data_IF_467102167149
#
_entry.id   IF_467102167149
#
_cell.length_a   1.000
_cell.length_b   1.000
_cell.length_c   1.000
_cell.angle_alpha   90.00
_cell.angle_beta   90.00
_cell.angle_gamma   90.00
#
_symmetry.space_group_name_H-M   'P 1'
#
loop_
_entity.id
_entity.type
_entity.pdbx_description
1 polymer ?
#
# COMPACT_ATOMS: atom_id res chain seq x y z
N UNK A 1 -20.35 -13.00 19.45
CA UNK A 1 -20.64 -13.71 18.17
C UNK A 1 -20.43 -15.24 17.68
N UNK A 2 -20.98 -15.96 17.13
CA UNK A 2 -20.39 -17.43 16.49
C UNK A 2 -19.55 -17.09 15.24
N UNK A 3 -18.94 -17.87 15.35
CA UNK A 3 -17.54 -18.47 14.51
C UNK A 3 -18.13 -18.13 13.21
N UNK A 4 -19.03 -18.84 12.28
CA UNK A 4 -20.01 -18.66 11.23
C UNK A 4 -20.71 -17.01 10.82
N UNK A 5 -21.16 -16.63 11.65
CA UNK A 5 -22.20 -15.73 12.14
C UNK A 5 -20.90 -14.42 11.67
N UNK A 6 -19.75 -14.21 12.32
CA UNK A 6 -18.51 -13.36 12.05
C UNK A 6 -18.22 -13.56 11.05
N UNK A 7 -17.75 -14.59 10.20
CA UNK A 7 -17.43 -14.63 9.29
C UNK A 7 -18.20 -14.37 8.21
N UNK A 8 -19.63 -14.53 7.86
CA UNK A 8 -20.48 -14.37 7.26
C UNK A 8 -20.78 -12.47 7.30
N UNK A 9 -20.96 -11.89 8.38
CA UNK A 9 -20.80 -10.39 8.82
C UNK A 9 -19.69 -10.02 8.14
N UNK A 10 -18.29 -10.50 8.55
CA UNK A 10 -17.21 -9.96 7.82
C UNK A 10 -17.10 -10.20 6.26
N UNK A 11 -17.82 -10.92 5.73
CA UNK A 11 -17.72 -11.15 4.43
C UNK A 11 -18.63 -10.29 3.51
N UNK A 12 -19.77 -9.68 4.38
CA UNK A 12 -20.47 -9.18 3.55
C UNK A 12 -20.23 -7.57 3.58
N UNK A 13 -19.54 -7.59 5.18
CA UNK A 13 -19.13 -5.84 5.66
C UNK A 13 -18.01 -5.39 3.96
N UNK A 14 -17.24 -6.33 3.75
CA UNK A 14 -16.53 -6.23 2.40
C UNK A 14 -16.88 -6.25 1.13
N UNK A 15 -17.85 -7.19 0.90
CA UNK A 15 -18.92 -7.32 -0.33
C UNK A 15 -19.86 -5.62 -0.49
N UNK A 16 -20.53 -4.89 0.65
CA UNK A 16 -21.26 -3.95 0.74
C UNK A 16 -19.69 -2.51 0.15
N UNK A 17 -18.57 -2.71 0.69
CA UNK A 17 -17.83 -1.82 0.65
C UNK A 17 -17.47 -2.07 -1.17
N UNK A 18 -17.55 -2.89 -1.50
CA UNK A 18 -17.05 -3.32 -2.72
C UNK A 18 -18.11 -2.84 -3.84
N UNK A 19 -19.20 -2.59 -3.45
CA UNK A 19 -20.74 -2.29 -4.17
C UNK A 19 -20.76 -1.52 -4.31
N UNK A 20 -20.76 -0.36 -2.72
CA UNK A 20 -21.10 0.57 -2.77
C UNK A 20 -19.74 1.87 -3.67
N UNK A 21 -18.59 1.28 -3.33
CA UNK A 21 -17.51 2.09 -3.78
C UNK A 21 -17.51 1.34 -5.72
N UNK A 22 -18.45 0.50 -6.09
CA UNK A 22 -18.02 0.25 -7.58
C UNK A 22 -16.73 -0.29 -7.98
N UNK A 23 -16.04 -0.70 -7.29
CA UNK A 23 -14.76 -1.28 -7.15
C UNK A 23 -14.52 -2.41 -8.45
N UNK A 24 -15.47 -3.28 -8.23
CA UNK A 24 -15.26 -4.33 -9.06
C UNK A 24 -16.39 -4.42 -10.58
N UNK A 25 -16.10 -4.67 -12.00
CA UNK A 25 -17.10 -4.66 -12.74
C UNK A 25 -16.66 -5.81 -13.61
N UNK A 26 -18.34 -6.75 -14.35
CA UNK A 26 -17.85 -7.91 -15.17
C UNK A 26 -16.69 -8.06 -15.98
N UNK A 27 -16.01 -9.08 -16.18
CA UNK A 27 -14.68 -8.85 -16.61
C UNK A 27 -13.61 -8.43 -16.33
N UNK A 28 -13.34 -7.82 -15.43
CA UNK A 28 -12.13 -6.92 -14.76
C UNK A 28 -11.22 -8.04 -14.66
N UNK A 29 -9.31 -8.16 -14.74
CA UNK A 29 -8.51 -8.67 -14.34
C UNK A 29 -7.57 -8.44 -13.15
N UNK A 30 -8.15 -8.58 -12.29
CA UNK A 30 -7.82 -8.15 -11.01
C UNK A 30 -6.32 -8.70 -10.11
N UNK A 31 -5.09 -7.95 -10.42
CA UNK A 31 -3.85 -7.61 -9.67
C UNK A 31 -3.95 -7.49 -8.29
N UNK A 32 -3.92 -8.77 -7.37
CA UNK A 32 -4.18 -9.02 -6.12
C UNK A 32 -2.29 -9.11 -5.43
N UNK A 33 -1.93 -7.99 -4.85
CA UNK A 33 -0.87 -8.06 -4.30
C UNK A 33 -0.50 -9.19 -3.16
N UNK A 34 -0.06 -10.02 -3.31
CA UNK A 34 0.40 -11.08 -2.41
C UNK A 34 1.40 -11.57 -1.77
N UNK A 35 1.73 -10.39 -0.71
CA UNK A 35 3.11 -10.07 0.16
C UNK A 35 2.94 -11.86 1.27
N UNK A 36 2.64 -12.80 0.95
CA UNK A 36 2.46 -13.64 2.04
C UNK A 36 2.49 -13.52 3.47
N UNK A 37 2.08 -12.67 4.10
CA UNK A 37 1.38 -11.71 5.46
C UNK A 37 -0.16 -12.04 5.00
N UNK A 38 -0.57 -12.32 6.25
CA UNK A 38 -1.94 -12.07 6.87
C UNK A 38 -2.79 -11.56 5.96
N UNK A 39 -2.84 -10.26 6.14
CA UNK A 39 -3.57 -9.45 5.48
C UNK A 39 -3.81 -9.67 3.66
N UNK A 40 -2.80 -10.00 2.90
CA UNK A 40 -3.24 -10.66 1.16
C UNK A 40 -3.74 -12.03 0.94
N UNK A 41 -3.21 -12.47 2.60
CA UNK A 41 -3.62 -13.87 1.88
C UNK A 41 -5.15 -14.43 2.49
N UNK A 42 -5.89 -13.47 3.37
CA UNK A 42 -7.09 -13.27 3.72
C UNK A 42 -7.54 -12.32 2.72
N UNK A 43 -7.17 -11.28 2.11
CA UNK A 43 -8.04 -11.03 1.06
C UNK A 43 -8.41 -11.62 -0.62
N UNK A 44 -7.29 -12.20 -0.96
CA UNK A 44 -6.99 -13.87 -1.82
C UNK A 44 -8.58 -14.49 -1.52
N UNK A 45 -8.73 -15.24 -0.52
CA UNK A 45 -9.33 -15.71 0.15
C UNK A 45 -10.86 -15.25 -0.09
N UNK A 46 -10.82 -13.95 1.01
CA UNK A 46 -12.59 -13.50 0.57
C UNK A 46 -12.88 -13.00 -0.70
N UNK A 47 -12.27 -12.49 -1.90
CA UNK A 47 -12.37 -12.16 -3.38
C UNK A 47 -12.42 -13.28 -3.79
N UNK A 48 -11.53 -14.59 -3.62
CA UNK A 48 -11.82 -15.56 -4.66
C UNK A 48 -13.13 -16.06 -3.77
N UNK A 49 -14.12 -16.06 -2.61
CA UNK A 49 -14.97 -16.46 -2.29
C UNK A 49 -16.15 -15.36 -2.38
N UNK A 50 -16.05 -14.18 -2.46
CA UNK A 50 -17.14 -13.17 -2.75
C UNK A 50 -17.39 -13.55 -4.58
N UNK A 51 -15.93 -13.66 -5.57
CA UNK A 51 -16.32 -13.60 -7.07
C UNK A 51 -17.15 -15.32 -6.80
N UNK A 52 -16.90 -15.86 -6.56
CA UNK A 52 -17.94 -17.37 -6.35
C UNK A 52 -19.54 -17.27 -6.03
N UNK A 53 -19.50 -16.28 -4.83
CA UNK A 53 -20.93 -16.45 -4.00
C UNK A 53 -22.01 -15.25 -4.76
N UNK A 54 -21.04 -13.80 -5.27
CA UNK A 54 -22.04 -12.99 -5.94
C UNK A 54 -22.06 -13.36 -7.65
N UNK A 55 -20.93 -13.81 -8.18
CA UNK A 55 -21.04 -13.75 -9.69
C UNK A 55 -19.99 -12.65 -10.15
N UNK A 56 -18.96 -12.21 -9.53
CA UNK A 56 -18.66 -10.75 -10.27
C UNK A 56 -17.98 -10.78 -11.36
N UNK A 57 -17.53 -12.43 -11.99
CA UNK A 57 -16.96 -12.00 -13.47
C UNK A 57 -15.67 -11.94 -13.54
N UNK A 58 -14.98 -11.79 -11.98
CA UNK A 58 -13.61 -10.67 -12.44
C UNK A 58 -12.46 -12.29 -12.29
N UNK A 59 -11.42 -11.94 -13.54
CA UNK A 59 -10.25 -12.91 -13.33
C UNK A 59 -8.90 -12.92 -12.21
N UNK A 60 -9.13 -13.33 -11.31
CA UNK A 60 -8.43 -12.58 -9.88
C UNK A 60 -6.81 -13.31 -10.54
N UNK A 61 -5.62 -12.87 -10.40
CA UNK A 61 -4.62 -12.87 -10.93
C UNK A 61 -3.81 -12.49 -9.26
N UNK A 62 -2.64 -13.82 -8.72
CA UNK A 62 -2.18 -13.25 -7.68
C UNK A 62 -0.62 -13.17 -8.00
N UNK A 63 -0.35 -12.34 -7.47
CA UNK A 63 1.34 -11.05 -7.88
C UNK A 63 1.94 -11.24 -7.09
N UNK A 64 3.13 -11.69 -6.23
CA UNK A 64 4.54 -11.94 -5.24
C UNK A 64 5.13 -11.42 -5.78
N UNK A 65 5.65 -10.05 -5.06
CA UNK A 65 7.21 -9.73 -5.11
C UNK A 65 7.80 -9.85 -4.64
N UNK A 66 9.38 -10.89 -4.09
CA UNK A 66 10.08 -11.57 -3.73
C UNK A 66 11.17 -9.74 -3.28
N UNK A 67 11.34 -9.46 -2.85
CA UNK A 67 12.60 -7.73 -2.20
C UNK A 67 13.61 -8.96 -2.00
N UNK A 68 13.85 -10.16 -2.18
CA UNK A 68 15.42 -10.54 -2.24
C UNK A 68 15.98 -10.21 -0.40
N UNK A 69 15.29 -10.37 0.23
CA UNK A 69 15.93 -10.52 2.01
C UNK A 69 16.27 -11.80 2.26
N UNK A 70 17.41 -11.92 2.73
CA UNK A 70 17.84 -13.18 2.76
C UNK A 70 17.10 -13.96 4.05
N UNK A 71 16.58 -15.42 3.47
CA UNK A 71 15.90 -16.24 4.49
C UNK A 71 14.42 -16.44 3.95
N UNK A 72 14.03 -15.35 3.20
CA UNK A 72 12.20 -14.92 2.81
C UNK A 72 11.86 -15.81 1.63
N UNK A 73 12.60 -16.00 0.77
CA UNK A 73 12.48 -17.40 -0.63
C UNK A 73 13.50 -16.74 -2.41
N UNK A 74 13.02 -16.97 -3.21
CA UNK A 74 14.12 -16.39 -4.07
C UNK A 74 13.81 -15.61 -5.38
N UNK A 75 14.87 -15.06 -5.28
CA UNK A 75 15.46 -13.62 -6.58
C UNK A 75 14.87 -12.75 -7.22
N UNK A 76 13.16 -12.37 -7.14
CA UNK A 76 12.84 -11.65 -7.97
C UNK A 76 12.96 -10.40 -7.96
N UNK A 77 13.70 -9.49 -6.93
CA UNK A 77 14.05 -7.98 -7.05
C UNK A 77 15.51 -7.85 -7.46
N UNK A 78 16.10 -8.84 -7.43
CA UNK A 78 17.62 -8.92 -7.96
C UNK A 78 17.69 -9.18 -9.80
N UNK A 79 16.41 -9.59 -10.53
CA UNK A 79 15.97 -10.58 -11.52
C UNK A 79 16.26 -8.85 -12.27
N UNK A 80 15.21 -7.71 -11.29
CA UNK A 80 14.44 -6.22 -11.74
C UNK A 80 15.25 -5.18 -11.93
N UNK A 81 16.32 -5.36 -11.03
CA UNK A 81 17.27 -4.33 -10.22
C UNK A 81 18.33 -4.55 -10.53
N UNK A 82 19.06 -5.88 -10.19
CA UNK A 82 20.32 -6.28 -9.98
C UNK A 82 20.77 -5.30 -8.69
N UNK A 83 20.01 -5.39 -7.93
CA UNK A 83 20.42 -5.05 -6.21
C UNK A 83 18.83 -5.57 -5.18
N UNK A 84 19.97 -6.77 -4.38
CA UNK A 84 18.92 -6.79 -3.19
C UNK A 84 18.66 -5.92 -2.21
N UNK A 85 17.28 -6.29 -1.46
CA UNK A 85 17.31 -5.03 -0.26
C UNK A 85 18.30 -5.30 1.32
N UNK A 86 18.87 -6.47 1.05
CA UNK A 86 20.37 -6.62 1.77
C UNK A 86 21.32 -5.94 1.34
N UNK A 87 21.53 -6.47 0.12
CA UNK A 87 22.88 -5.25 -0.64
C UNK A 87 22.26 -3.43 -0.75
N UNK A 88 21.69 -3.34 -1.07
CA UNK A 88 20.76 -1.85 -0.52
C UNK A 88 21.07 -1.34 0.90
N UNK A 89 20.96 -2.16 1.75
CA UNK A 89 21.05 -1.63 3.55
C UNK A 89 22.97 -1.74 3.99
N UNK A 90 23.60 -2.44 2.87
CA UNK A 90 24.88 -2.90 3.33
C UNK A 90 25.55 -1.09 2.88
N UNK A 91 25.19 -0.97 1.69
CA UNK A 91 25.44 0.21 0.79
C UNK A 91 25.25 1.60 1.46
N UNK A 92 24.13 1.78 1.78
CA UNK A 92 23.68 2.80 2.56
C UNK A 92 24.29 3.01 3.69
N UNK A 93 24.31 1.63 4.78
CA UNK A 93 24.64 1.45 6.33
C UNK A 93 23.53 2.25 6.99
N UNK A 94 22.50 2.89 6.39
CA UNK A 94 21.08 3.23 7.41
C UNK A 94 20.08 2.50 6.90
N UNK A 95 19.95 1.98 8.57
CA UNK A 95 18.71 0.63 7.87
C UNK A 95 17.41 1.35 8.40
N UNK A 96 17.37 2.59 8.54
CA UNK A 96 15.90 3.51 8.53
C UNK A 96 15.41 4.12 7.14
N UNK A 97 16.13 4.25 6.15
CA UNK A 97 15.87 3.91 5.16
C UNK A 97 15.30 2.62 3.99
N UNK A 98 15.39 1.90 4.86
CA UNK A 98 15.03 0.34 3.94
C UNK A 98 13.90 0.09 3.68
N UNK A 99 12.68 0.72 4.51
CA UNK A 99 11.64 0.58 4.09
C UNK A 99 10.98 1.43 3.08
N UNK A 100 11.95 2.93 2.74
CA UNK A 100 11.12 3.40 1.92
C UNK A 100 11.70 3.39 0.26
N UNK A 101 13.13 2.50 0.22
CA UNK A 101 13.50 2.01 -0.88
C UNK A 101 12.81 1.19 -1.49
N UNK A 102 12.77 0.26 -0.53
CA UNK A 102 11.49 -1.51 -0.70
C UNK A 102 10.31 -0.81 -0.91
N UNK A 103 9.41 0.35 -0.37
CA UNK A 103 8.44 0.85 -1.00
C UNK A 103 7.91 0.82 -1.79
N UNK A 104 8.83 1.48 -2.51
CA UNK A 104 9.48 2.33 -4.04
C UNK A 104 9.54 1.30 -5.40
N UNK A 105 10.43 0.45 -4.80
CA UNK A 105 10.71 -0.60 -5.72
C UNK A 105 9.67 -1.65 -5.90
N UNK A 106 8.95 -1.86 -4.66
CA UNK A 106 7.68 -2.67 -4.36
C UNK A 106 6.57 -2.34 -5.41
N UNK A 107 6.82 -0.97 -5.15
CA UNK A 107 5.09 -0.34 -5.74
C UNK A 107 5.33 0.05 -7.24
N UNK A 108 6.61 -0.16 -8.01
CA UNK A 108 6.61 -0.18 -9.18
C UNK A 108 7.14 -1.31 -9.75
N UNK A 109 7.42 -2.33 -9.29
CA UNK A 109 7.63 -3.71 -9.37
C UNK A 109 5.89 -4.16 -10.01
N UNK A 110 5.23 -3.78 -8.74
CA UNK A 110 3.53 -4.18 -8.89
C UNK A 110 2.99 -3.95 -9.99
N UNK A 111 3.14 -2.60 -10.17
CA UNK A 111 2.72 -2.05 -11.24
C UNK A 111 2.86 -2.72 -12.80
N UNK A 112 4.57 -2.77 -12.76
CA UNK A 112 5.50 -3.55 -14.23
C UNK A 112 4.50 -5.07 -14.31
N UNK A 113 4.43 -5.09 -13.18
CA UNK A 113 4.13 -7.07 -12.88
C UNK A 113 2.22 -6.91 -12.94
N UNK A 114 1.94 -6.30 -12.79
CA UNK A 114 0.31 -6.22 -13.44
C UNK A 114 0.18 -5.30 -14.75
N UNK A 115 0.77 -5.04 -15.45
CA UNK A 115 1.01 -4.65 -16.80
C UNK A 115 1.38 -5.89 -17.61
N UNK A 116 2.37 -6.74 -17.13
CA UNK A 116 2.77 -7.68 -17.84
C UNK A 116 1.83 -9.08 -17.78
N UNK A 117 0.89 -8.98 -16.85
CA UNK A 117 -0.30 -10.13 -16.78
C UNK A 117 -1.26 -9.42 -17.47
N UNK A 118 -1.49 -8.01 -17.93
CA UNK A 118 -2.36 -7.85 -18.56
C UNK A 118 -4.12 -7.60 -17.85
N UNK A 119 -3.43 -7.12 -16.34
CA UNK A 119 -4.28 -6.58 -15.40
C UNK A 119 -4.76 -5.45 -14.93
N UNK A 120 -5.87 -5.49 -15.54
CA UNK A 120 -7.27 -3.68 -15.99
C UNK A 120 -6.62 -2.88 -14.28
N UNK A 121 -6.64 -3.69 -12.88
CA UNK A 121 -6.66 -2.50 -11.52
C UNK A 121 -5.81 -3.55 -10.64
N UNK A 122 -5.63 -3.14 -9.65
CA UNK A 122 -4.53 -3.41 -8.45
C UNK A 122 -5.53 -3.60 -7.12
N UNK A 123 -5.48 -5.02 -6.56
CA UNK A 123 -6.12 -5.24 -4.97
C UNK A 123 -4.95 -5.24 -4.39
N UNK A 124 -5.17 -4.21 -3.33
CA UNK A 124 -4.38 -4.19 -1.94
C UNK A 124 -4.66 -4.52 -0.90
N UNK A 125 -4.28 -5.18 0.38
CA UNK A 125 -4.60 -5.59 1.74
C UNK A 125 -4.64 -4.80 2.64
N UNK A 126 -4.63 -3.58 2.00
CA UNK A 126 -4.33 -2.34 3.38
C UNK A 126 -5.96 -1.87 3.87
N UNK A 127 -5.21 -2.33 5.16
CA UNK A 127 -6.62 -2.37 6.73
C UNK A 127 -6.67 -0.82 7.09
N UNK A 128 -7.70 -0.67 7.95
CA UNK A 128 -8.29 0.70 8.63
C UNK A 128 -7.40 0.94 9.58
N UNK A 129 -6.74 -0.10 9.85
CA UNK A 129 -4.96 0.51 10.54
C UNK A 129 -4.25 1.28 9.80
N UNK A 130 -3.62 0.69 8.77
CA UNK A 130 -2.80 1.49 8.05
C UNK A 130 -3.27 2.65 7.54
N UNK A 131 -4.43 2.71 7.15
CA UNK A 131 -4.74 3.88 6.28
C UNK A 131 -5.12 5.03 7.65
N UNK A 132 -5.38 4.38 9.09
CA UNK A 132 -5.63 5.58 10.09
C UNK A 132 -3.94 5.94 10.22
N UNK A 133 -3.00 5.31 10.10
CA UNK A 133 -1.83 5.33 10.99
C UNK A 133 -0.98 6.09 9.54
N UNK A 134 -1.33 5.97 8.34
CA UNK A 134 -1.04 7.12 7.07
C UNK A 134 -1.92 8.38 7.00
N UNK A 135 -2.75 8.67 7.31
CA UNK A 135 -3.52 9.91 7.83
C UNK A 135 -3.18 10.36 9.25
N UNK A 136 -2.52 9.93 10.17
CA UNK A 136 -1.57 10.37 10.93
C UNK A 136 -0.55 11.15 10.74
N UNK A 137 -0.03 10.23 10.08
CA UNK A 137 1.66 10.45 9.36
C UNK A 137 1.69 11.95 8.64
N UNK A 138 0.67 11.88 8.15
CA UNK A 138 0.31 12.43 6.53
C UNK A 138 -0.14 14.19 7.91
N UNK A 139 -0.88 14.17 8.73
CA UNK A 139 -0.97 14.95 9.53
C UNK A 139 0.42 15.55 10.19
N UNK A 140 0.97 14.42 10.65
CA UNK A 140 1.84 14.74 11.54
C UNK A 140 3.52 15.74 10.35
N UNK A 141 3.25 15.47 9.25
CA UNK A 141 4.63 16.22 8.66
C UNK A 141 3.65 16.98 7.71
N UNK A 142 2.35 17.45 7.61
CA UNK A 142 1.98 18.68 6.95
C UNK A 142 1.77 17.91 6.22
N UNK A 143 1.61 17.17 5.09
CA UNK A 143 1.49 17.09 3.58
C UNK A 143 0.41 17.09 3.27
N UNK A 144 -0.31 18.22 3.28
CA UNK A 144 -2.37 18.37 2.79
C UNK A 144 -1.92 17.20 1.19
N UNK A 145 -1.00 17.50 0.59
CA UNK A 145 -1.15 17.11 -0.87
C UNK A 145 -1.26 15.31 -0.73
N UNK A 146 -1.04 14.86 0.11
CA UNK A 146 -1.17 13.31 0.14
C UNK A 146 -2.40 13.07 1.43
N UNK A 147 -2.56 13.99 1.81
CA UNK A 147 -4.18 13.95 2.81
C UNK A 147 -5.38 13.48 2.26
N UNK A 148 -5.31 14.54 1.05
CA UNK A 148 -6.50 14.18 -0.08
C UNK A 148 -6.38 12.61 -0.42
N UNK A 149 -6.01 11.91 -0.66
CA UNK A 149 -5.54 10.84 -1.40
C UNK A 149 -5.30 10.03 -0.48
N UNK A 150 -5.05 9.90 0.49
CA UNK A 150 -4.72 8.80 1.69
C UNK A 150 -5.81 8.02 1.61
N UNK A 151 -7.11 8.25 2.38
CA UNK A 151 -8.06 8.08 2.84
C UNK A 151 -9.25 7.37 1.14
N UNK A 152 -8.71 7.91 0.00
CA UNK A 152 -9.27 7.62 -1.21
C UNK A 152 -9.23 5.97 -0.97
N UNK A 153 -10.52 5.29 -1.30
CA UNK A 153 -10.47 4.21 -1.72
C UNK A 153 -10.13 3.44 -2.85
N UNK A 154 -10.49 3.98 -4.03
CA UNK A 154 -9.74 3.74 -5.36
C UNK A 154 -8.69 4.86 -5.72
N UNK A 155 -7.47 4.78 -5.75
CA UNK A 155 -6.48 5.77 -6.27
C UNK A 155 -5.99 5.60 -7.69
N UNK A 156 -5.94 6.70 -8.03
CA UNK A 156 -5.78 6.10 -9.54
C UNK A 156 -6.53 6.07 -10.65
N UNK A 157 -8.22 6.80 -11.00
CA UNK A 157 -8.82 6.32 -11.45
C UNK A 157 -8.53 6.74 -13.21
N UNK A 158 -8.03 7.76 -13.05
CA UNK A 158 -6.96 8.13 -14.39
C UNK A 158 -5.78 7.66 -14.42
N UNK A 159 -5.83 6.59 -13.98
CA UNK A 159 -4.32 6.40 -14.37
C UNK A 159 -4.68 4.19 -15.02
N UNK A 160 -3.55 4.18 -15.52
CA UNK A 160 -3.56 2.90 -16.75
C UNK A 160 -4.21 1.77 -15.59
N UNK A 161 -3.72 1.69 -14.20
CA UNK A 161 -3.83 0.43 -13.36
C UNK A 161 -4.68 1.55 -11.81
N UNK A 162 -5.37 1.37 -11.92
CA UNK A 162 -6.26 2.08 -10.78
C UNK A 162 -5.66 0.94 -9.43
N UNK A 163 -6.44 1.74 -8.54
CA UNK A 163 -5.66 0.85 -7.06
C UNK A 163 -6.93 0.60 -6.38
N UNK A 164 -6.87 -0.61 -5.92
CA UNK A 164 -8.37 -0.12 -4.80
C UNK A 164 -8.40 -1.32 -3.37
N UNK A 165 -8.63 -0.83 -2.09
CA UNK A 165 -8.64 -1.22 -1.16
C UNK A 165 -9.51 -2.20 -0.29
N UNK A 166 -10.29 -3.01 -0.46
CA UNK A 166 -11.38 -3.78 -0.15
C UNK A 166 -11.76 -3.48 1.80
N UNK A 167 -10.38 -3.52 2.05
CA UNK A 167 -10.30 -3.62 3.56
C UNK A 167 -10.65 -2.29 4.30
N UNK A 168 -10.65 -1.11 3.40
CA UNK A 168 -10.36 -0.08 4.15
C UNK A 168 -11.00 0.18 5.33
N UNK A 169 -12.10 -0.28 5.83
CA UNK A 169 -13.23 -0.23 7.02
C UNK A 169 -12.75 -1.36 8.34
N UNK A 170 -12.02 -2.73 7.48
CA UNK A 170 -12.04 -3.71 8.40
C UNK A 170 -11.08 -3.99 9.45
N UNK A 171 -10.95 -3.63 10.57
CA UNK A 171 -9.77 -3.29 11.45
C UNK A 171 -8.82 -4.70 11.46
N UNK A 172 -6.98 -4.67 11.30
CA UNK A 172 -6.41 -5.65 11.47
C UNK A 172 -6.56 -6.75 12.95
N UNK A 173 -7.38 -6.74 13.65
CA UNK A 173 -7.91 -7.68 14.44
C UNK A 173 -8.91 -7.97 13.91
N UNK A 174 -9.71 -8.33 13.27
CA UNK A 174 -10.58 -8.90 12.51
C UNK A 174 -10.25 -9.73 11.23
N UNK A 175 -8.88 -9.24 10.67
CA UNK A 175 -8.37 -9.79 9.63
C UNK A 175 -7.86 -11.63 10.46
N UNK A 176 -6.47 -10.89 11.38
CA UNK A 176 -6.31 -11.75 12.19
C UNK A 176 -7.10 -12.75 12.50
N UNK A 177 -8.58 -12.59 13.01
CA UNK A 177 -9.25 -13.56 13.83
C UNK A 177 -9.96 -14.44 12.82
N UNK A 178 -9.94 -13.53 11.58
CA UNK A 178 -10.84 -14.61 10.36
C UNK A 178 -9.33 -15.78 10.04
N UNK A 179 -8.46 -15.02 9.79
CA UNK A 179 -7.05 -15.67 9.05
C UNK A 179 -7.29 -17.23 10.34
N UNK A 180 -6.98 -16.85 11.49
CA UNK A 180 -6.80 -17.75 12.56
C UNK A 180 -8.15 -19.25 12.88
N UNK A 181 -9.51 -18.54 12.29
CA UNK A 181 -11.06 -19.34 12.48
C UNK A 181 -11.08 -19.91 11.00
N UNK A 182 -10.24 -19.68 9.89
CA UNK A 182 -10.04 -20.93 8.90
C UNK A 182 -9.21 -21.02 8.76
N UNK A 183 -8.00 -21.25 9.33
CA UNK A 183 -6.95 -21.76 9.42
C UNK A 183 -5.68 -21.40 8.25
N UNK A 184 -5.61 -20.24 7.84
CA UNK A 184 -5.01 -20.16 6.50
C UNK A 184 -3.36 -19.64 6.70
N UNK A 185 -2.65 -20.45 6.38
CA UNK A 185 -1.47 -20.60 6.09
C UNK A 185 -0.93 -18.76 5.84
N UNK A 186 -0.43 -18.53 6.90
CA UNK A 186 0.20 -16.91 6.94
C UNK A 186 1.66 -16.74 7.34
N UNK A 187 2.53 -16.14 6.45
CA UNK A 187 3.47 -15.91 7.26
C UNK A 187 3.57 -14.47 8.28
N UNK A 188 3.58 -15.05 9.48
CA UNK A 188 4.13 -13.62 10.34
C UNK A 188 4.83 -13.25 10.49
N UNK A 189 6.13 -13.13 9.67
CA UNK A 189 7.45 -13.00 9.92
C UNK A 189 7.72 -11.66 9.51
N UNK A 190 7.65 -10.24 10.43
CA UNK A 190 7.97 -8.98 10.19
C UNK A 190 8.91 -9.11 9.20
N UNK A 191 9.31 -7.87 8.49
CA UNK A 191 11.01 -7.39 7.91
C UNK A 191 11.47 -6.90 9.27
N UNK A 192 12.71 -7.38 8.68
CA UNK A 192 13.98 -7.05 10.08
C UNK A 192 13.99 -5.37 9.91
N UNK A 193 13.56 -5.02 9.34
CA UNK A 193 14.12 -3.20 9.07
C UNK A 193 12.57 -2.34 9.58
N UNK A 194 11.61 -3.18 9.68
CA UNK A 194 10.53 -2.58 9.64
C UNK A 194 9.95 -1.62 11.51
N UNK A 195 10.88 -2.81 12.61
CA UNK A 195 10.56 -1.89 13.63
C UNK A 195 11.39 -0.66 13.39
N UNK A 196 12.38 -0.73 13.08
CA UNK A 196 12.94 1.03 13.07
C UNK A 196 12.52 2.46 12.19
N UNK A 197 11.40 1.67 11.88
CA UNK A 197 10.69 2.85 10.74
C UNK A 197 9.84 3.47 11.72
N UNK A 198 9.78 5.18 11.61
CA UNK A 198 9.04 6.00 11.98
C UNK A 198 7.09 5.25 12.16
N UNK A 199 7.10 4.92 11.15
CA UNK A 199 5.48 4.74 10.97
C UNK A 199 5.17 3.65 12.69
N UNK A 200 6.53 3.27 13.04
CA UNK A 200 6.09 1.76 14.27
C UNK A 200 5.78 2.72 15.40
N UNK A 201 6.32 4.15 15.53
CA UNK A 201 6.04 4.87 16.81
C UNK A 201 4.49 5.32 16.79
N UNK A 202 3.87 5.57 15.35
CA UNK A 202 2.31 5.81 15.27
C UNK A 202 1.43 4.93 15.55
N UNK A 203 1.86 3.78 14.94
CA UNK A 203 1.43 2.32 15.48
C UNK A 203 0.84 1.72 16.86
N UNK A 204 2.10 2.22 17.38
CA UNK A 204 2.02 2.36 18.92
C UNK A 204 0.96 3.41 19.83
N UNK A 205 1.17 4.70 18.46
CA UNK A 205 0.40 5.66 19.40
C UNK A 205 -1.18 5.09 19.37
N UNK A 206 -1.35 4.86 18.08
CA UNK A 206 -3.16 4.27 17.31
C UNK A 206 -3.42 3.76 18.76
N UNK A 207 -2.33 2.04 18.85
CA UNK A 207 -2.82 1.45 19.41
C UNK A 207 -3.28 1.77 21.20
N UNK A 208 -2.32 2.55 21.28
CA UNK A 208 -2.75 3.54 22.97
C UNK A 208 -4.43 4.01 22.79
N UNK A 209 -4.81 5.17 21.61
CA UNK A 209 -5.76 5.51 21.38
C UNK A 209 -6.92 5.09 21.96
N UNK A 210 -6.74 3.28 20.82
CA UNK A 210 -7.55 2.54 20.48
C UNK A 210 -8.19 1.89 21.93
N UNK A 211 -7.34 1.58 22.84
CA UNK A 211 -7.20 1.09 24.17
C UNK A 211 -8.57 2.31 25.37
N UNK A 212 -8.22 3.37 24.56
CA UNK A 212 -9.61 4.12 25.45
C UNK A 212 -10.51 4.56 25.02
N UNK A 213 -10.55 4.37 23.64
CA UNK A 213 -11.90 4.63 22.39
C UNK A 213 -11.86 3.44 21.58
N UNK A 214 -12.20 2.21 21.07
CA UNK A 214 -12.09 0.82 20.08
C UNK A 214 -12.63 2.32 18.91
N UNK A 215 -13.13 3.02 18.96
CA UNK A 215 -13.73 3.64 17.79
C UNK A 215 -12.94 4.74 16.91
N UNK A 216 -11.52 5.19 17.41
CA UNK A 216 -10.47 5.97 17.14
C UNK A 216 -10.09 5.62 15.95
N UNK A 217 -10.03 4.35 15.18
CA UNK A 217 -9.48 4.07 13.60
C UNK A 217 -9.97 4.60 12.80
N UNK A 218 -11.71 4.51 12.98
CA UNK A 218 -12.69 4.78 11.94
C UNK A 218 -12.67 6.61 12.50
N UNK A 219 -12.51 6.88 13.20
CA UNK A 219 -12.97 8.31 13.79
C UNK A 219 -12.16 9.37 12.87
N UNK A 220 -10.43 8.76 13.38
CA UNK A 220 -9.71 8.70 12.20
C UNK A 220 -9.63 9.12 10.53
N UNK A 221 -10.23 8.07 9.64
CA UNK A 221 -10.55 7.67 8.76
C UNK A 221 -11.51 8.64 8.44
N UNK A 222 -12.38 9.16 9.00
CA UNK A 222 -13.65 9.71 9.00
C UNK A 222 -13.15 11.17 9.11
N UNK A 223 -12.25 11.10 9.96
CA UNK A 223 -11.79 12.61 9.78
C UNK A 223 -10.95 13.26 8.91
N UNK A 224 -9.90 12.05 8.25
CA UNK A 224 -9.24 12.40 7.31
C UNK A 224 -10.25 12.87 5.61
N UNK A 225 -11.56 11.96 5.52
CA UNK A 225 -12.19 12.11 4.55
C UNK A 225 -12.50 13.45 4.50
N UNK A 226 -13.35 13.66 5.79
CA UNK A 226 -13.83 15.20 5.67
C UNK A 226 -13.34 16.24 6.14
N UNK A 227 -11.77 15.89 6.26
CA UNK A 227 -11.24 17.44 6.23
C UNK A 227 -10.87 17.69 5.09
N UNK A 228 -11.52 19.48 5.28
CA UNK A 228 -11.59 20.18 4.08
C UNK A 228 -10.29 20.95 4.11
N UNK A 229 -9.45 21.09 2.77
CA UNK A 229 -8.12 21.15 2.13
C UNK A 229 -8.36 22.26 1.77
N UNK A 230 -7.37 23.07 1.51
CA UNK A 230 -7.48 24.61 0.70
C UNK A 230 -7.57 24.14 -0.47
N UNK A 231 -8.20 24.86 -1.23
CA UNK A 231 -8.03 24.45 -2.83
C UNK A 231 -7.26 25.23 -3.83
N UNK A 232 -6.31 25.84 -2.95
CA UNK A 232 -5.01 26.69 -3.70
C UNK A 232 -3.94 25.44 -3.88
N UNK A 233 -4.02 24.26 -3.10
CA UNK A 233 -3.06 23.48 -2.79
C UNK A 233 -2.65 22.70 -4.20
N UNK A 234 -2.20 22.96 -5.30
CA UNK A 234 -1.10 22.30 -6.02
C UNK A 234 -0.82 21.13 -6.04
N UNK A 235 -2.14 20.42 -6.54
CA UNK A 235 -1.46 19.03 -7.12
C UNK A 235 -0.65 18.77 -7.81
N UNK A 236 0.43 17.56 -7.76
CA UNK A 236 1.58 17.04 -8.70
C UNK A 236 0.66 16.54 -9.96
N UNK A 237 1.17 17.54 -10.86
CA UNK A 237 0.37 16.93 -12.13
C UNK A 237 1.74 15.72 -12.52
N UNK A 238 1.10 14.70 -13.53
CA UNK A 238 1.18 13.29 -13.50
C UNK A 238 1.75 13.67 -14.96
N UNK A 239 2.82 12.49 -14.81
CA UNK A 239 3.94 12.85 -16.00
C UNK A 239 4.18 11.01 -16.24
N UNK A 240 4.57 10.62 -16.98
CA UNK A 240 5.50 9.74 -17.63
C UNK A 240 6.37 9.89 -17.26
N UNK A 241 7.34 8.52 -16.82
CA UNK A 241 8.77 8.53 -16.79
C UNK A 241 9.66 8.48 -17.76
N UNK A 242 10.81 9.06 -18.19
CA UNK A 242 10.67 8.84 -19.81
C UNK A 242 12.38 7.60 -20.07
N UNK A 243 11.99 7.21 -18.49
CA UNK A 243 13.59 6.33 -18.37
C UNK A 243 12.89 4.83 -18.40
N UNK A 244 12.00 4.78 -17.59
CA UNK A 244 11.38 3.51 -17.29
C UNK A 244 9.33 3.36 -17.86
N UNK A 245 8.76 4.39 -18.47
CA UNK A 245 7.85 4.76 -19.02
C UNK A 245 6.83 4.69 -17.95
N UNK A 246 6.92 4.18 -16.63
CA UNK A 246 5.93 4.15 -15.54
C UNK A 246 5.63 5.64 -14.91
N UNK A 247 4.39 5.50 -14.31
CA UNK A 247 3.71 6.88 -14.29
C UNK A 247 4.29 7.36 -13.20
N UNK A 248 4.41 8.85 -13.31
CA UNK A 248 5.80 9.73 -12.14
C UNK A 248 5.10 10.94 -12.02
N UNK A 249 5.24 11.92 -11.00
CA UNK A 249 4.51 13.51 -10.90
C UNK A 249 5.75 13.89 -11.05
N UNK A 250 7.28 13.61 -11.95
CA UNK A 250 8.62 14.16 -11.92
C UNK A 250 8.65 13.69 -13.71
N UNK A 251 9.56 13.86 -14.34
CA UNK A 251 10.45 13.56 -15.24
C UNK A 251 11.36 12.31 -15.29
N UNK A 252 11.73 12.07 -14.56
CA UNK A 252 12.10 10.31 -13.96
C UNK A 252 11.66 10.18 -12.47
N UNK A 253 11.16 9.14 -12.54
CA UNK A 253 10.67 8.65 -11.63
C UNK A 253 11.47 8.70 -10.42
N UNK A 254 10.97 8.46 -8.97
CA UNK A 254 11.62 8.40 -7.70
C UNK A 254 12.53 6.96 -7.93
N UNK A 255 12.20 5.92 -8.61
CA UNK A 255 12.68 4.64 -8.30
C UNK A 255 14.07 4.16 -9.47
N UNK A 256 13.52 4.98 -10.29
CA UNK A 256 15.08 5.05 -11.17
C UNK A 256 15.98 6.64 -10.85
N UNK A 257 15.34 7.54 -10.18
CA UNK A 257 16.22 7.85 -9.44
C UNK A 257 17.88 7.47 -8.12
N UNK A 258 16.34 6.87 -7.38
CA UNK A 258 17.24 5.82 -6.55
C UNK A 258 18.22 4.59 -6.69
N UNK A 259 17.91 4.50 -8.19
CA UNK A 259 18.92 3.29 -8.63
C UNK A 259 19.93 3.93 -9.29
N UNK A 260 19.94 5.21 -9.55
CA UNK A 260 21.02 6.18 -10.15
C UNK A 260 21.94 6.55 -8.68
N UNK A 261 21.29 6.48 -7.97
CA UNK A 261 22.32 6.97 -7.03
C UNK A 261 22.59 5.56 -6.47
N UNK A 262 22.41 4.91 -6.40
CA UNK A 262 23.13 3.19 -5.84
C UNK A 262 23.76 2.88 -6.74
N UNK A 263 23.78 3.46 -8.42
CA UNK A 263 25.00 3.03 -9.37
C UNK A 263 25.75 3.72 -8.85
N UNK A 264 26.01 4.83 -8.54
CA UNK A 264 26.61 5.96 -8.43
C UNK A 264 27.31 6.57 -7.43
N UNK A 265 27.02 5.41 -5.96
CA UNK A 265 27.91 5.37 -5.02
C UNK A 265 27.70 6.75 -4.16
N UNK A 266 26.53 7.57 -4.48
CA UNK A 266 26.12 8.74 -3.75
C UNK A 266 24.80 8.72 -2.65
N UNK A 267 24.46 8.40 -2.22
CA UNK A 267 23.51 8.04 -1.33
C UNK A 267 22.98 9.24 -0.48
N UNK A 268 22.50 10.68 -1.37
CA UNK A 268 21.43 11.61 -0.84
C UNK A 268 20.09 10.88 -0.94
N UNK A 269 19.69 11.20 0.04
CA UNK A 269 18.25 11.38 -0.20
C UNK A 269 17.70 12.27 -0.08
N UNK A 270 17.33 12.92 -1.86
CA UNK A 270 16.51 14.39 -1.61
C UNK A 270 15.15 14.17 -1.36
N UNK A 271 15.05 14.70 0.16
CA UNK A 271 13.83 15.38 0.52
C UNK A 271 13.79 16.47 -0.74
N UNK A 272 12.76 16.38 -1.38
CA UNK A 272 12.23 17.83 -1.73
C UNK A 272 11.38 18.50 -0.83
N UNK A 273 12.66 19.16 -0.32
CA UNK A 273 12.36 20.48 0.16
C UNK A 273 11.31 21.62 -0.92
N UNK A 274 10.03 21.77 -0.92
CA UNK A 274 9.66 22.67 -1.62
C UNK A 274 10.24 24.36 -0.99
N UNK A 275 11.43 24.54 -1.15
CA UNK A 275 11.94 25.98 -0.94
C UNK A 275 11.81 26.72 -2.09
N UNK A 276 10.41 26.99 -2.66
CA UNK A 276 10.36 28.05 -3.63
C UNK A 276 10.16 29.35 -2.59
N UNK A 277 11.76 30.04 -2.11
CA UNK A 277 12.27 31.09 -1.80
C UNK A 277 12.31 31.95 -3.64
N UNK A 278 11.18 32.19 -3.88
CA UNK A 278 11.06 33.77 -4.92
C UNK A 278 11.81 34.59 -4.14
N UNK A 279 12.81 34.64 -4.81
CA UNK A 279 13.84 36.13 -5.07
C UNK A 279 12.76 37.41 -5.43
N UNK A 280 11.91 38.08 -4.84
CA UNK A 280 11.35 38.95 -5.30
C UNK A 280 11.85 40.44 -4.43
N UNK A 281 13.00 41.16 -4.92
CA UNK A 281 12.77 42.59 -4.08
C UNK A 281 14.22 42.87 -3.46
#
# INVERSE_FOLDING_TARGET
MCKECFSWCFEEEIHWTIVNAKLISRGDKIAIGASGGKDSTVLAYILNLLNKRYDYGAELLLLSIDEGISGYRDDSLMDLYGWSMDDIVKHIGNKRNCSTYCGIFRRQALDKGALLLGANKICTGHNADDIAETVLMNILRGDIGRLKRCTAIMTGTDDILPRFKPFKYAYEKEIVMYAHMHKLDYFSTECKYAPQAYRGHVRAFIKDLERIRPRTIIDIIASGERMAIRSDVKMPQKSTCEKCGCISSQLICQACILLEQLNSGLPQITIKDTEQHSQID
#
